data_IF_059507627042
#
_entry.id   IF_059507627042
#
_cell.length_a   1.000
_cell.length_b   1.000
_cell.length_c   1.000
_cell.angle_alpha   90.00
_cell.angle_beta   90.00
_cell.angle_gamma   90.00
#
_symmetry.space_group_name_H-M   'P 1'
#
loop_
_entity.id
_entity.type
_entity.pdbx_description
1 polymer ?
#
# COMPACT_ATOMS: atom_id res chain seq x y z
N UNK A 1 -27.69 8.98 4.63
CA UNK A 1 -27.33 7.28 4.46
C UNK A 1 -27.61 7.48 2.75
N UNK A 2 -26.71 7.68 1.98
CA UNK A 2 -26.51 7.52 0.38
C UNK A 2 -25.67 6.52 0.41
N UNK A 3 -26.00 5.43 0.01
CA UNK A 3 -25.76 4.41 -0.72
C UNK A 3 -25.84 4.59 -2.08
N UNK A 4 -24.55 3.50 -2.74
CA UNK A 4 -25.18 3.42 -4.46
C UNK A 4 -25.04 4.63 -5.52
N UNK A 5 -24.33 5.42 -5.36
CA UNK A 5 -24.36 5.56 -7.50
C UNK A 5 -23.02 5.11 -7.92
N UNK A 6 -22.34 3.59 -7.66
CA UNK A 6 -21.87 3.24 -9.06
C UNK A 6 -21.86 3.89 -10.43
N UNK A 7 -21.34 4.43 -11.22
CA UNK A 7 -20.93 4.96 -12.34
C UNK A 7 -19.48 4.46 -12.18
N UNK A 8 -19.54 2.96 -12.73
CA UNK A 8 -18.31 2.31 -13.95
C UNK A 8 -18.18 3.12 -14.77
N UNK A 9 -17.12 4.08 -14.78
CA UNK A 9 -16.34 4.59 -16.07
C UNK A 9 -15.17 4.10 -16.43
N UNK A 10 -14.93 2.60 -16.20
CA UNK A 10 -13.87 2.04 -16.79
C UNK A 10 -12.54 2.68 -15.67
N UNK A 11 -12.79 3.10 -14.28
CA UNK A 11 -11.97 3.66 -13.83
C UNK A 11 -11.28 2.05 -13.02
N UNK A 12 -10.20 2.21 -12.79
CA UNK A 12 -9.53 0.80 -12.46
C UNK A 12 -10.07 0.77 -10.77
N UNK A 13 -10.80 -0.48 -10.29
CA UNK A 13 -11.29 -0.84 -8.94
C UNK A 13 -10.74 -0.43 -7.69
N UNK A 14 -9.40 -0.63 -7.86
CA UNK A 14 -8.47 -1.15 -6.67
C UNK A 14 -7.62 0.29 -6.28
N UNK A 15 -7.38 0.72 -5.12
CA UNK A 15 -6.30 1.65 -4.59
C UNK A 15 -4.92 1.66 -5.65
N UNK A 16 -4.27 0.78 -5.52
CA UNK A 16 -3.26 0.35 -6.34
C UNK A 16 -3.33 0.36 -7.86
N UNK A 17 -4.45 0.06 -8.59
CA UNK A 17 -4.54 0.25 -9.77
C UNK A 17 -4.53 1.92 -10.23
N UNK A 18 -5.17 2.67 -9.52
CA UNK A 18 -5.48 4.01 -9.29
C UNK A 18 -4.63 4.73 -9.65
N UNK A 19 -3.48 4.13 -8.32
CA UNK A 19 -2.34 4.63 -8.30
C UNK A 19 -1.37 4.50 -9.58
N UNK A 20 -1.60 3.76 -10.03
CA UNK A 20 -0.55 3.56 -11.71
C UNK A 20 -1.04 4.60 -12.82
N UNK A 21 -2.54 4.55 -12.52
CA UNK A 21 -3.00 5.77 -13.50
C UNK A 21 -2.76 7.36 -13.05
N UNK A 22 -2.60 7.27 -11.53
CA UNK A 22 -2.28 9.06 -11.27
C UNK A 22 -0.77 8.74 -11.71
N UNK A 23 0.01 7.52 -11.37
CA UNK A 23 1.38 7.77 -12.20
C UNK A 23 1.41 8.19 -13.61
N UNK A 24 0.82 7.31 -14.26
CA UNK A 24 0.78 7.90 -15.52
C UNK A 24 0.65 8.83 -16.47
N UNK A 25 -0.03 9.91 -15.15
CA UNK A 25 -0.77 10.96 -15.35
C UNK A 25 0.42 12.47 -14.99
N UNK A 26 1.49 11.27 -14.63
CA UNK A 26 2.12 12.54 -13.92
C UNK A 26 1.85 13.08 -12.38
N UNK A 27 0.74 12.34 -11.69
CA UNK A 27 0.01 12.98 -10.20
C UNK A 27 0.75 11.92 -9.43
N UNK A 28 2.07 12.31 -8.89
CA UNK A 28 3.40 11.19 -8.44
C UNK A 28 2.87 11.76 -6.52
N UNK A 29 2.46 12.58 -6.20
CA UNK A 29 2.15 12.86 -5.11
C UNK A 29 0.52 11.70 -4.87
N UNK A 30 0.15 11.81 -5.37
CA UNK A 30 -1.65 11.10 -5.32
C UNK A 30 -1.58 9.43 -5.66
N UNK A 31 -0.14 9.06 -6.47
CA UNK A 31 0.00 8.22 -7.06
C UNK A 31 0.41 7.53 -5.44
N UNK A 32 1.74 8.23 -5.01
CA UNK A 32 2.11 7.36 -3.67
C UNK A 32 1.49 7.41 -2.58
N UNK A 33 0.38 8.65 -2.38
CA UNK A 33 -0.82 8.16 -1.04
C UNK A 33 -1.55 7.13 -1.88
N UNK A 34 -1.84 6.78 -2.89
CA UNK A 34 -2.94 5.59 -3.25
C UNK A 34 -2.30 4.53 -2.89
N UNK A 35 -0.97 4.32 -3.00
CA UNK A 35 -0.04 3.24 -2.87
C UNK A 35 0.04 2.74 -1.30
N UNK A 36 -0.20 3.93 -0.97
CA UNK A 36 0.04 3.67 0.68
C UNK A 36 -1.20 3.21 1.57
N UNK A 37 -2.19 3.94 0.67
CA UNK A 37 -3.68 3.10 1.38
C UNK A 37 -3.73 2.08 1.08
N UNK A 38 -3.39 0.96 -0.19
CA UNK A 38 -3.67 0.49 -0.33
C UNK A 38 -2.78 -0.77 0.26
N UNK A 39 -1.48 -0.68 0.68
CA UNK A 39 -0.89 -1.31 1.71
C UNK A 39 -1.39 -1.43 2.84
N UNK A 40 -1.89 -0.29 3.30
CA UNK A 40 -2.10 0.35 5.04
C UNK A 40 -4.00 -0.93 4.87
N UNK A 41 -4.41 -0.80 3.91
CA UNK A 41 -5.90 -1.45 4.14
C UNK A 41 -5.75 -3.05 4.01
N UNK A 42 -4.53 -3.70 3.57
CA UNK A 42 -4.94 -5.20 3.26
C UNK A 42 -3.79 -5.57 4.62
N UNK A 43 -2.92 -4.66 5.53
CA UNK A 43 -2.19 -4.82 6.51
C UNK A 43 -3.32 -4.50 7.89
N UNK A 44 -4.08 -3.57 7.76
CA UNK A 44 -5.09 -4.16 8.85
C UNK A 44 -5.82 -5.02 8.58
N UNK A 45 -6.57 -5.67 7.11
CA UNK A 45 -7.30 -6.92 7.47
C UNK A 45 -6.71 -8.04 7.46
N UNK A 46 -4.92 -8.05 7.54
CA UNK A 46 -4.16 -9.11 8.12
C UNK A 46 -4.30 -9.33 9.66
N UNK A 47 -4.17 -8.05 10.18
CA UNK A 47 -3.74 -7.31 11.46
C UNK A 47 -5.11 -8.30 12.22
N UNK A 48 -6.57 -7.45 11.40
CA UNK A 48 -7.57 -7.55 12.12
C UNK A 48 -7.97 -9.27 11.74
N UNK A 49 -7.59 -10.23 10.77
CA UNK A 49 -7.91 -11.80 11.15
C UNK A 49 -6.88 -12.29 12.40
N UNK A 50 -5.40 -11.92 12.42
CA UNK A 50 -4.58 -12.37 13.95
C UNK A 50 -5.22 -11.56 14.79
N UNK A 51 -5.75 -10.60 15.65
CA UNK A 51 -5.81 -10.31 16.53
C UNK A 51 -5.10 -8.98 16.97
N UNK A 52 -4.47 -8.48 15.82
CA UNK A 52 -3.33 -7.67 15.67
C UNK A 52 -3.48 -6.07 15.64
N UNK A 53 -3.32 -4.99 16.77
CA UNK A 53 -3.41 -3.51 17.02
C UNK A 53 -2.74 -3.25 15.20
N UNK A 54 -3.40 -2.39 14.28
CA UNK A 54 -3.51 -1.62 13.26
C UNK A 54 -4.29 0.09 13.32
N UNK A 55 -3.77 0.39 14.07
CA UNK A 55 -4.65 1.85 13.88
C UNK A 55 -3.70 3.29 14.03
N UNK A 56 -2.39 3.03 13.59
CA UNK A 56 -1.49 3.58 13.80
C UNK A 56 -0.24 3.15 12.62
N UNK A 57 0.77 4.27 12.33
CA UNK A 57 1.48 3.80 11.11
C UNK A 57 2.79 3.15 12.34
N UNK A 58 3.16 3.14 13.78
CA UNK A 58 3.68 2.20 14.54
C UNK A 58 3.22 0.91 14.34
N UNK A 59 1.78 0.76 14.14
CA UNK A 59 1.44 -0.63 14.84
C UNK A 59 1.14 -1.40 13.10
N UNK A 60 1.15 -0.76 11.58
CA UNK A 60 1.37 -1.25 10.70
C UNK A 60 2.87 -1.89 10.34
N UNK A 61 3.80 -1.09 11.02
CA UNK A 61 5.43 -1.70 11.12
C UNK A 61 5.76 -3.01 11.77
N UNK A 62 4.85 -2.69 12.85
CA UNK A 62 4.71 -3.86 13.86
C UNK A 62 4.64 -4.99 13.38
N UNK A 63 3.14 -4.64 12.24
CA UNK A 63 2.83 -6.21 12.11
C UNK A 63 3.46 -6.77 11.29
N UNK A 64 4.59 -5.79 9.96
CA UNK A 64 5.56 -6.19 9.55
C UNK A 64 6.22 -6.69 10.11
N UNK A 65 6.43 -6.65 10.82
CA UNK A 65 8.01 -7.17 12.07
C UNK A 65 7.68 -8.53 12.59
N UNK A 66 6.45 -8.88 12.56
CA UNK A 66 5.40 -10.01 13.07
C UNK A 66 5.87 -11.00 12.17
N UNK A 67 5.61 -10.30 10.58
CA UNK A 67 5.45 -11.11 9.53
C UNK A 67 7.06 -11.46 9.22
N UNK A 68 7.94 -10.75 9.05
CA UNK A 68 9.42 -11.20 9.15
C UNK A 68 9.70 -12.52 10.38
N UNK A 69 9.71 -12.14 11.17
CA UNK A 69 9.45 -13.33 12.41
C UNK A 69 9.21 -14.40 12.29
N UNK A 70 7.81 -14.40 11.37
CA UNK A 70 7.28 -15.53 10.92
C UNK A 70 7.79 -16.09 9.79
N UNK A 71 8.01 -15.59 9.09
CA UNK A 71 8.72 -16.37 7.82
C UNK A 71 9.99 -16.43 7.56
N UNK A 72 10.87 -15.57 8.35
CA UNK A 72 12.17 -15.42 8.12
C UNK A 72 12.34 -14.49 7.07
N UNK A 73 11.65 -13.92 6.52
CA UNK A 73 11.70 -13.29 4.86
C UNK A 73 11.89 -11.61 5.05
N UNK A 74 13.27 -11.42 5.31
CA UNK A 74 13.92 -10.09 4.85
C UNK A 74 13.17 -8.78 4.28
N UNK A 75 12.19 -9.21 3.06
CA UNK A 75 11.63 -8.91 2.01
C UNK A 75 10.71 -8.07 2.16
N UNK A 76 9.49 -8.42 3.29
CA UNK A 76 8.87 -7.42 4.22
C UNK A 76 8.99 -6.24 4.40
N UNK A 77 10.10 -5.84 4.89
CA UNK A 77 10.97 -4.58 5.38
C UNK A 77 11.14 -4.26 4.47
N UNK A 78 11.37 -4.67 3.25
CA UNK A 78 12.62 -3.99 2.11
C UNK A 78 11.48 -3.07 1.22
N UNK A 79 10.46 -3.96 1.27
CA UNK A 79 8.60 -3.70 0.33
C UNK A 79 7.90 -2.52 1.28
N UNK A 80 7.99 -2.83 2.53
CA UNK A 80 7.72 -1.76 3.72
C UNK A 80 8.68 -0.34 3.65
N UNK A 81 9.72 -0.65 3.36
CA UNK A 81 10.44 1.01 3.19
C UNK A 81 10.01 1.62 2.00
N UNK A 82 9.70 0.87 0.87
CA UNK A 82 9.23 1.58 -0.38
C UNK A 82 7.52 1.92 0.15
N UNK A 83 7.13 1.55 0.87
CA UNK A 83 5.82 2.27 0.92
C UNK A 83 5.64 3.33 1.85
N UNK A 84 6.54 3.29 2.74
CA UNK A 84 6.86 4.47 3.67
C UNK A 84 7.52 5.22 3.01
N UNK A 85 8.56 5.21 1.64
CA UNK A 85 8.86 6.56 0.98
C UNK A 85 7.70 6.92 0.87
N UNK A 86 6.79 5.92 -0.49
CA UNK A 86 5.91 6.97 -0.93
C UNK A 86 4.33 7.85 -0.21
N UNK A 87 4.55 7.17 1.21
CA UNK A 87 3.64 8.22 2.13
C UNK A 87 4.46 9.14 2.43
N UNK A 88 5.27 9.47 2.66
CA UNK A 88 6.25 10.83 2.75
C UNK A 88 6.25 11.75 1.68
N UNK A 89 6.44 10.87 0.20
CA UNK A 89 6.18 11.24 -0.89
C UNK A 89 5.13 12.48 -0.81
N UNK A 90 3.60 11.52 -0.64
CA UNK A 90 2.22 12.17 -0.70
C UNK A 90 2.03 13.66 -0.15
N UNK A 91 3.32 14.22 0.17
CA UNK A 91 3.25 15.49 1.06
C UNK A 91 4.26 16.26 0.96
N UNK A 92 5.40 15.47 0.08
CA UNK A 92 6.50 16.18 -0.26
C UNK A 92 7.23 16.48 -1.20
N UNK A 93 6.14 15.97 -2.03
CA UNK A 93 6.66 15.41 -3.64
C UNK A 93 8.39 15.27 -4.02
N UNK A 94 9.03 14.94 -3.05
CA UNK A 94 10.65 15.09 -3.16
C UNK A 94 10.69 13.57 -4.02
N UNK A 95 10.32 12.62 -4.28
CA UNK A 95 10.47 11.42 -5.42
C UNK A 95 10.26 11.92 -7.27
N UNK A 96 11.78 11.66 -8.11
CA UNK A 96 11.46 11.73 -8.91
C UNK A 96 10.43 9.92 -9.21
N UNK A 97 9.69 10.49 -10.83
CA UNK A 97 8.51 9.41 -11.14
C UNK A 97 8.98 8.30 -11.59
N UNK A 98 10.29 8.04 -11.82
CA UNK A 98 10.85 7.05 -12.31
C UNK A 98 11.06 5.67 -10.87
N UNK A 99 11.39 6.80 -9.78
CA UNK A 99 11.45 6.01 -8.03
C UNK A 99 10.38 5.53 -7.54
N UNK A 100 9.26 6.53 -8.08
CA UNK A 100 7.84 6.69 -7.79
C UNK A 100 7.24 4.87 -8.42
N UNK A 101 7.48 4.83 -9.37
CA UNK A 101 6.83 3.36 -10.32
C UNK A 101 7.65 2.98 -10.06
N UNK A 102 9.12 2.22 -10.13
CA UNK A 102 9.55 1.58 -8.92
C UNK A 102 8.76 1.15 -7.23
N UNK A 103 8.74 1.97 -6.58
CA UNK A 103 7.95 1.84 -5.16
C UNK A 103 6.28 0.77 -5.60
N UNK A 104 6.12 1.84 -6.90
CA UNK A 104 4.63 1.09 -7.21
C UNK A 104 4.66 -0.45 -7.12
N UNK A 105 5.63 -0.87 -7.89
CA UNK A 105 5.75 -2.20 -8.15
C UNK A 105 6.13 -2.85 -6.87
N UNK A 106 7.20 -2.34 -6.57
CA UNK A 106 7.15 -3.22 -4.70
C UNK A 106 5.84 -3.13 -3.94
N UNK A 107 4.83 -1.92 -3.71
CA UNK A 107 3.91 -1.74 -3.30
C UNK A 107 2.83 -3.14 -3.93
N UNK A 108 2.97 -3.40 -5.00
CA UNK A 108 1.87 -4.29 -5.92
C UNK A 108 2.46 -5.91 -5.22
N UNK A 109 3.54 -6.38 -5.26
CA UNK A 109 4.53 -7.28 -4.40
C UNK A 109 3.98 -7.23 -3.01
N UNK A 110 3.82 -6.39 -2.34
CA UNK A 110 3.87 -6.26 -0.69
C UNK A 110 2.23 -6.72 -0.90
N UNK A 111 1.04 -6.11 -1.79
CA UNK A 111 -0.41 -6.53 -1.35
C UNK A 111 -0.53 -7.59 -1.63
N UNK A 112 0.27 -8.57 -2.71
CA UNK A 112 0.08 -10.17 -3.52
C UNK A 112 0.55 -10.75 -2.03
N UNK A 113 1.84 -10.33 -1.56
CA UNK A 113 2.27 -11.55 -0.26
C UNK A 113 0.97 -11.17 0.55
N UNK A 114 0.84 -10.04 1.17
CA UNK A 114 -0.45 -9.86 2.27
C UNK A 114 -1.69 -10.73 1.65
N UNK A 115 -2.40 -10.41 0.80
CA UNK A 115 -3.56 -11.18 -0.08
C UNK A 115 -3.52 -13.05 0.19
N UNK A 116 -2.31 -13.17 -0.34
CA UNK A 116 -2.12 -14.73 0.39
C UNK A 116 -1.83 -15.16 1.86
N UNK A 117 -1.78 -13.89 2.47
CA UNK A 117 -2.26 -14.33 4.22
C UNK A 117 -3.30 -14.44 5.02
N UNK A 118 -4.38 -13.50 3.99
CA UNK A 118 -6.13 -13.12 4.33
C UNK A 118 -6.89 -15.00 4.32
N UNK A 119 -6.34 -15.77 4.36
CA UNK A 119 -6.87 -17.21 4.24
C UNK A 119 -8.07 -17.51 5.65
#
# INVERSE_FOLDING_TARGET
MELLRGVDRGEPRTLLARAYVDHARGNLEEASGRAWDAVALRLSGVAAARGWPSSTHRDLHAAIERLVTETGDARWRLLMASATALHTNCNEGWLPSDWVLRDLDHVAELTEKLDALAV
#
